data_IF_132327742671
#
_entry.id   IF_132327742671
#
_cell.length_a   1.000
_cell.length_b   1.000
_cell.length_c   1.000
_cell.angle_alpha   90.00
_cell.angle_beta   90.00
_cell.angle_gamma   90.00
#
_symmetry.space_group_name_H-M   'P 1'
#
loop_
_entity.id
_entity.type
_entity.pdbx_description
1 polymer ?
#
# COMPACT_ATOMS: atom_id res chain seq x y z
N UNK A 1 57.57 4.12 -2.69
CA UNK A 1 56.11 3.33 -3.81
C UNK A 1 55.20 3.97 -2.45
N UNK A 2 54.53 4.93 -2.85
CA UNK A 2 53.09 5.27 -1.89
C UNK A 2 52.17 4.72 -2.50
N UNK A 3 51.19 4.00 -1.97
CA UNK A 3 50.30 3.38 -1.75
C UNK A 3 49.12 4.30 -2.30
N UNK A 4 48.65 4.38 -3.76
CA UNK A 4 47.80 5.05 -4.06
C UNK A 4 46.40 4.65 -3.41
N UNK A 5 45.97 3.90 -2.60
CA UNK A 5 44.52 3.50 -2.71
C UNK A 5 43.70 4.57 -2.75
N UNK A 6 43.10 4.32 -3.91
CA UNK A 6 41.69 4.99 -4.80
C UNK A 6 41.28 5.98 -3.66
N UNK A 7 41.13 7.23 -3.17
CA UNK A 7 39.79 8.25 -2.88
C UNK A 7 38.39 7.94 -3.13
N UNK A 8 37.90 6.91 -2.92
CA UNK A 8 36.31 6.55 -3.40
C UNK A 8 35.46 7.84 -3.15
N UNK A 9 35.31 8.54 -3.94
CA UNK A 9 34.64 9.97 -3.84
C UNK A 9 33.30 8.91 -3.09
N UNK A 10 33.02 9.35 -1.64
CA UNK A 10 31.87 9.25 -0.63
C UNK A 10 30.41 9.95 -1.01
N UNK A 11 29.60 9.13 -1.74
CA UNK A 11 28.20 9.82 -2.42
C UNK A 11 27.35 10.38 -0.90
N UNK A 12 27.10 11.72 -0.63
CA UNK A 12 26.43 12.17 0.45
C UNK A 12 25.17 11.87 0.45
N UNK A 13 24.73 10.74 -0.08
CA UNK A 13 23.51 10.68 -0.12
C UNK A 13 23.39 9.19 0.54
N UNK A 14 21.84 9.01 1.87
CA UNK A 14 21.82 7.89 2.45
C UNK A 14 20.46 7.35 2.28
N UNK A 15 20.41 6.16 2.75
CA UNK A 15 19.15 5.12 2.57
C UNK A 15 18.70 4.80 4.22
N UNK A 16 17.65 4.98 4.72
CA UNK A 16 17.10 4.89 5.72
C UNK A 16 15.60 3.63 5.57
N UNK A 17 16.26 2.33 5.68
CA UNK A 17 14.94 1.49 5.75
C UNK A 17 14.21 1.04 7.38
N UNK A 18 12.73 1.68 6.71
CA UNK A 18 11.77 1.87 8.05
C UNK A 18 11.25 3.00 8.20
N UNK A 19 10.12 3.00 8.29
CA UNK A 19 9.71 4.76 8.52
C UNK A 19 8.74 4.43 9.78
N UNK A 20 9.36 3.57 11.08
CA UNK A 20 9.29 3.74 11.85
C UNK A 20 9.82 4.83 12.77
N UNK A 21 9.27 5.52 13.95
CA UNK A 21 9.73 6.07 15.09
C UNK A 21 11.36 6.65 14.64
N UNK A 22 12.12 5.72 15.23
CA UNK A 22 13.36 5.59 14.79
C UNK A 22 14.29 6.08 13.70
N UNK A 23 13.65 5.47 12.66
CA UNK A 23 13.77 5.59 10.66
C UNK A 23 13.28 6.87 10.40
N UNK A 24 12.10 7.73 10.97
CA UNK A 24 12.42 9.02 11.04
C UNK A 24 13.20 10.39 11.88
N UNK A 25 13.35 10.10 12.64
CA UNK A 25 14.36 10.36 13.42
C UNK A 25 15.44 10.74 13.24
N UNK A 26 16.19 9.06 12.54
CA UNK A 26 17.87 9.15 12.02
C UNK A 26 17.88 9.95 10.44
N UNK A 27 16.42 10.06 9.31
CA UNK A 27 16.28 10.82 7.98
C UNK A 27 16.00 12.07 8.61
N UNK A 28 15.37 12.21 9.37
CA UNK A 28 15.51 14.13 10.15
C UNK A 28 16.95 14.79 10.21
N UNK A 29 17.56 13.79 11.45
CA UNK A 29 18.61 14.07 11.51
C UNK A 29 19.94 14.31 10.32
N UNK A 30 19.84 13.15 9.50
CA UNK A 30 20.55 13.21 8.41
C UNK A 30 20.24 14.46 7.47
N UNK A 31 19.24 14.67 7.20
CA UNK A 31 18.79 15.47 5.82
C UNK A 31 18.67 17.33 6.71
N UNK A 32 18.47 17.29 8.22
CA UNK A 32 19.11 18.55 8.76
C UNK A 32 20.00 19.16 8.56
N UNK A 33 21.36 17.32 8.33
CA UNK A 33 22.71 17.61 8.32
C UNK A 33 23.24 17.67 6.89
N UNK A 34 22.25 18.08 6.08
CA UNK A 34 22.72 18.53 4.41
C UNK A 34 22.09 17.08 3.84
N UNK A 35 22.42 16.04 4.38
CA UNK A 35 22.38 14.53 3.50
C UNK A 35 21.37 14.02 2.84
N UNK A 36 21.16 13.92 1.55
CA UNK A 36 20.53 13.37 0.56
C UNK A 36 19.77 12.26 1.30
N UNK A 37 18.44 12.30 1.74
CA UNK A 37 18.03 10.51 2.14
C UNK A 37 16.97 9.82 1.77
N UNK A 38 17.41 8.53 1.18
CA UNK A 38 15.86 7.89 0.44
C UNK A 38 15.29 7.14 1.87
N UNK A 39 14.02 7.30 2.04
CA UNK A 39 13.66 6.51 3.18
C UNK A 39 12.29 5.10 2.76
N UNK A 40 12.88 4.45 2.62
CA UNK A 40 12.20 3.27 2.37
C UNK A 40 11.13 2.55 3.37
N UNK A 41 9.82 2.64 3.23
CA UNK A 41 8.82 2.47 3.81
C UNK A 41 8.19 1.13 3.04
N UNK A 42 8.23 -0.29 3.73
CA UNK A 42 7.24 -1.16 2.92
C UNK A 42 5.07 -0.73 2.86
N UNK A 43 4.77 -0.30 3.97
CA UNK A 43 3.52 -0.13 4.26
C UNK A 43 3.46 1.18 3.10
N UNK A 44 2.20 1.51 3.00
CA UNK A 44 1.42 2.66 2.08
C UNK A 44 1.94 4.02 3.21
N UNK A 45 2.15 4.15 4.52
CA UNK A 45 2.64 5.00 5.89
C UNK A 45 3.54 5.06 6.19
N UNK A 46 4.03 5.65 6.88
CA UNK A 46 5.32 5.85 7.52
C UNK A 46 4.70 5.71 8.87
N UNK A 47 5.03 5.71 10.51
CA UNK A 47 4.83 6.16 11.55
C UNK A 47 5.52 5.00 12.12
N UNK A 48 5.08 3.54 11.78
CA UNK A 48 5.11 2.06 12.28
C UNK A 48 4.27 1.81 13.34
N UNK A 49 4.93 1.13 14.02
CA UNK A 49 4.12 0.48 15.46
C UNK A 49 3.56 1.71 16.60
N UNK A 50 4.54 2.89 16.67
CA UNK A 50 4.38 3.85 17.57
C UNK A 50 2.48 4.90 16.94
N UNK A 51 2.38 4.49 15.46
CA UNK A 51 1.32 5.38 15.27
C UNK A 51 -0.30 4.31 15.74
N UNK A 52 -0.30 3.19 15.90
CA UNK A 52 -0.97 2.47 16.38
C UNK A 52 -0.74 2.56 18.00
N UNK A 53 -0.39 3.14 18.76
CA UNK A 53 0.00 3.14 20.20
C UNK A 53 -1.51 4.70 20.28
N UNK A 54 -2.38 4.43 21.26
CA UNK A 54 -2.95 5.39 21.87
C UNK A 54 -2.03 6.60 23.09
N UNK A 55 -1.01 5.79 23.81
CA UNK A 55 -0.70 6.87 24.59
C UNK A 55 1.17 6.33 24.58
N UNK A 56 2.04 6.64 25.14
CA UNK A 56 3.44 6.51 25.84
C UNK A 56 4.06 6.61 26.93
N UNK A 57 4.41 5.06 27.27
CA UNK A 57 4.64 5.56 28.95
C UNK A 57 6.21 6.16 28.70
N UNK A 58 6.88 7.16 29.89
CA UNK A 58 6.12 7.34 31.28
C UNK A 58 5.25 8.51 31.46
N UNK A 59 5.35 9.43 30.23
CA UNK A 59 4.52 10.29 31.02
C UNK A 59 3.18 10.29 30.28
N UNK A 60 2.68 9.28 29.59
CA UNK A 60 1.31 9.06 29.39
C UNK A 60 0.49 9.98 28.28
N UNK A 61 1.81 10.49 27.35
CA UNK A 61 1.00 11.79 26.33
C UNK A 61 0.80 10.67 25.01
N UNK A 62 -0.49 11.80 24.26
CA UNK A 62 -0.95 10.67 22.54
C UNK A 62 0.33 10.67 22.12
N UNK A 63 0.42 9.65 21.98
CA UNK A 63 1.75 9.03 20.91
C UNK A 63 1.81 10.20 19.44
N UNK A 64 0.57 10.02 18.72
CA UNK A 64 0.50 10.81 17.51
C UNK A 64 0.82 11.92 17.89
N UNK A 65 0.41 13.11 19.32
CA UNK A 65 0.74 13.86 19.13
C UNK A 65 2.65 14.44 19.26
N UNK A 66 3.37 13.81 19.72
CA UNK A 66 4.75 13.28 19.59
C UNK A 66 4.88 12.86 18.19
N UNK A 67 4.83 12.28 17.69
CA UNK A 67 4.66 11.36 16.20
C UNK A 67 4.26 12.10 15.28
N UNK A 68 2.88 12.91 15.10
CA UNK A 68 2.43 13.63 14.09
C UNK A 68 3.56 14.62 13.72
N UNK A 69 4.08 15.92 14.41
CA UNK A 69 4.82 16.54 13.62
C UNK A 69 6.00 16.35 12.62
N UNK A 70 6.69 14.87 13.00
CA UNK A 70 8.29 14.41 12.53
C UNK A 70 7.12 13.70 11.29
N UNK A 71 6.00 12.68 11.27
CA UNK A 71 5.58 12.56 9.96
C UNK A 71 5.34 13.49 9.10
N UNK A 72 4.82 14.97 9.23
CA UNK A 72 4.46 15.90 8.67
C UNK A 72 6.55 16.51 8.07
N UNK A 73 7.25 16.54 8.81
CA UNK A 73 8.17 16.87 8.53
C UNK A 73 9.17 16.06 7.56
N UNK A 74 8.73 14.65 7.56
CA UNK A 74 9.48 13.67 6.82
C UNK A 74 9.21 13.94 5.87
N UNK A 75 7.70 13.73 5.66
CA UNK A 75 6.91 14.04 3.87
C UNK A 75 6.72 15.22 3.31
N UNK A 76 7.68 16.59 3.98
CA UNK A 76 7.65 18.07 3.36
C UNK A 76 9.09 18.47 3.24
N UNK A 77 10.07 17.54 3.57
CA UNK A 77 11.31 18.04 4.13
C UNK A 77 12.26 17.64 2.44
N UNK A 78 13.01 19.20 2.43
CA UNK A 78 13.31 18.73 0.69
C UNK A 78 14.83 17.98 0.24
N UNK A 79 15.36 17.25 1.52
CA UNK A 79 16.81 16.48 1.26
C UNK A 79 15.92 15.37 1.89
N UNK A 80 14.62 14.97 1.80
CA UNK A 80 14.24 13.47 2.23
C UNK A 80 13.11 13.10 0.95
N UNK A 81 13.60 11.91 0.64
CA UNK A 81 12.64 11.25 -0.59
C UNK A 81 12.12 9.83 0.06
N UNK A 82 10.85 10.17 -0.18
CA UNK A 82 10.07 9.39 0.65
C UNK A 82 9.41 7.98 0.08
N UNK A 83 9.88 7.15 -0.56
CA UNK A 83 9.31 5.75 -0.95
C UNK A 83 8.91 5.28 -0.19
N UNK A 84 7.45 5.18 -0.26
CA UNK A 84 6.30 4.04 0.54
C UNK A 84 5.63 2.79 -0.45
N UNK A 85 5.46 2.11 -0.26
CA UNK A 85 5.12 0.48 -0.82
C UNK A 85 6.08 0.09 -1.57
N UNK A 86 7.25 -0.04 -0.55
CA UNK A 86 8.92 -0.46 -1.18
C UNK A 86 9.96 -1.30 -0.25
N UNK A 87 10.54 -2.37 -0.89
CA UNK A 87 10.87 -3.35 0.13
C UNK A 87 12.55 -3.34 -0.87
N UNK A 88 13.71 -3.24 0.15
CA UNK A 88 14.75 -3.79 -0.45
C UNK A 88 14.76 -5.41 -0.85
N UNK A 89 15.28 -5.15 -1.82
CA UNK A 89 15.49 -6.77 -2.38
C UNK A 89 16.91 -7.30 -2.97
N UNK A 90 17.76 -6.40 -2.88
CA UNK A 90 19.23 -6.38 -2.60
C UNK A 90 20.39 -5.05 -2.15
N UNK A 91 21.48 -5.61 -2.01
CA UNK A 91 21.97 -4.46 -1.56
C UNK A 91 23.82 -5.06 -2.04
N UNK A 92 24.43 -4.25 -2.72
CA UNK A 92 25.63 -4.98 -3.13
C UNK A 92 26.34 -3.50 -3.03
N UNK A 93 27.86 -3.29 -2.87
CA UNK A 93 28.67 -2.71 -2.97
C UNK A 93 29.43 -2.63 -1.91
N UNK A 94 29.98 -1.52 -0.97
CA UNK A 94 30.89 -1.45 0.32
C UNK A 94 30.97 0.29 0.69
N UNK A 95 31.05 0.80 2.08
CA UNK A 95 30.85 1.73 2.46
C UNK A 95 30.99 2.84 1.48
N UNK A 96 30.08 3.69 1.53
CA UNK A 96 30.25 5.18 0.99
C UNK A 96 29.88 4.78 -0.83
N UNK A 97 29.73 3.44 -1.64
CA UNK A 97 29.40 3.25 -2.55
C UNK A 97 28.23 2.00 -2.53
N UNK A 98 27.10 2.32 -1.79
CA UNK A 98 26.35 1.36 -1.91
C UNK A 98 25.60 1.63 -3.01
N UNK A 99 24.65 0.16 -3.78
CA UNK A 99 23.87 0.02 -4.86
C UNK A 99 22.69 -1.03 -4.33
N UNK A 100 21.38 -0.28 -4.33
CA UNK A 100 20.48 -0.96 -3.47
C UNK A 100 19.42 -1.29 -4.92
N UNK A 101 18.82 -2.61 -4.73
CA UNK A 101 18.22 -3.05 -5.93
C UNK A 101 16.54 -2.48 -4.85
N UNK A 102 15.67 -2.40 -5.15
CA UNK A 102 13.85 -1.68 -4.55
C UNK A 102 13.20 -2.08 -6.03
N UNK A 103 11.94 -2.50 -4.63
CA UNK A 103 11.19 -3.09 -5.48
C UNK A 103 9.83 -2.28 -4.43
N UNK A 104 9.62 -1.55 -5.86
CA UNK A 104 7.99 -0.63 -5.59
C UNK A 104 7.05 -1.06 -5.38
N UNK A 105 5.74 -1.66 -4.63
CA UNK A 105 4.51 -1.75 -5.40
C UNK A 105 4.07 -1.13 -5.98
N UNK A 106 2.74 -1.13 -6.66
CA UNK A 106 1.66 -0.13 -7.35
C UNK A 106 0.72 0.28 -6.51
N UNK A 107 0.68 1.89 -6.23
CA UNK A 107 -0.21 2.04 -5.49
C UNK A 107 -1.93 2.02 -5.85
N UNK A 108 -1.71 2.06 -7.22
CA UNK A 108 -2.96 2.21 -8.09
C UNK A 108 -3.41 3.30 -7.78
N UNK A 109 -3.03 4.26 -7.00
CA UNK A 109 -3.46 5.82 -7.52
C UNK A 109 -2.85 6.43 -7.28
N UNK A 110 -2.53 7.75 -8.16
CA UNK A 110 -1.35 8.91 -7.77
C UNK A 110 -1.05 9.17 -7.11
N UNK A 111 -0.27 9.81 -6.24
CA UNK A 111 0.02 10.40 -5.01
C UNK A 111 -0.41 12.05 -5.33
N UNK A 112 -0.05 12.44 -5.91
CA UNK A 112 0.22 13.46 -6.80
C UNK A 112 -1.16 14.25 -7.16
N UNK A 113 -2.17 13.69 -7.79
CA UNK A 113 -3.47 13.42 -7.86
C UNK A 113 -4.37 13.49 -7.01
N UNK A 114 -4.19 12.36 -5.91
CA UNK A 114 -4.89 11.83 -4.48
C UNK A 114 -4.96 13.40 -4.09
N UNK A 115 -6.45 13.81 -3.50
CA UNK A 115 -6.67 14.65 -2.73
C UNK A 115 -6.72 14.37 -1.29
N UNK A 116 -6.41 12.98 -0.95
CA UNK A 116 -6.87 12.53 0.11
C UNK A 116 -8.23 12.57 0.98
N UNK A 117 -9.88 12.80 -0.08
CA UNK A 117 -11.01 12.94 0.41
C UNK A 117 -12.11 11.59 1.28
N UNK A 118 -11.36 10.77 0.83
CA UNK A 118 -11.88 9.27 0.77
C UNK A 118 -12.86 9.06 0.15
N UNK A 119 -13.60 9.48 -0.62
CA UNK A 119 -14.69 8.73 -1.23
C UNK A 119 -14.53 7.50 -1.67
N UNK A 120 -13.43 7.50 -2.43
CA UNK A 120 -13.17 5.96 -2.81
C UNK A 120 -13.05 5.28 -1.87
N UNK A 121 -12.91 5.30 -0.53
CA UNK A 121 -12.74 4.12 0.44
C UNK A 121 -14.46 3.91 0.69
N UNK A 122 -15.57 5.04 0.85
CA UNK A 122 -16.86 5.22 1.15
C UNK A 122 -17.54 4.47 -0.22
N UNK A 123 -17.22 4.44 -1.55
CA UNK A 123 -17.86 3.89 -2.16
C UNK A 123 -17.76 2.72 -2.17
N UNK A 124 -16.14 1.80 -2.00
CA UNK A 124 -15.75 0.81 -2.14
C UNK A 124 -16.56 -0.67 -1.76
N UNK A 125 -17.08 -1.24 -2.80
CA UNK A 125 -18.08 -2.90 -1.81
C UNK A 125 -17.46 -3.64 -1.39
N UNK A 126 -16.10 -4.15 -1.38
CA UNK A 126 -14.93 -4.32 -0.85
C UNK A 126 -14.54 -4.41 0.23
N UNK A 127 -14.73 -5.32 1.52
CA UNK A 127 -14.62 -4.83 2.74
C UNK A 127 -13.12 -6.13 2.75
N UNK A 128 -12.20 -5.63 3.68
CA UNK A 128 -10.97 -6.28 3.90
C UNK A 128 -10.49 -5.89 5.98
N UNK A 129 -9.82 -7.17 6.29
CA UNK A 129 -9.76 -6.50 7.47
C UNK A 129 -8.58 -6.21 7.57
N UNK A 130 -8.87 -4.89 8.45
CA UNK A 130 -7.54 -3.87 8.90
C UNK A 130 -6.29 -4.16 9.89
N UNK A 131 -5.46 -3.98 9.06
CA UNK A 131 -3.81 -4.39 9.29
C UNK A 131 -3.76 -3.97 10.48
N UNK A 132 -4.02 -2.60 10.24
CA UNK A 132 -3.56 -1.47 11.45
C UNK A 132 -4.08 -1.49 12.67
N UNK A 133 -5.49 -1.91 12.50
CA UNK A 133 -6.20 -2.07 14.08
C UNK A 133 -6.28 -3.94 14.36
N UNK A 134 -5.22 -4.32 13.85
CA UNK A 134 -4.73 -5.64 14.23
C UNK A 134 -5.92 -6.87 13.69
N UNK A 135 -6.57 -6.95 12.75
CA UNK A 135 -7.64 -7.14 12.08
C UNK A 135 -8.75 -7.17 13.32
N UNK A 136 -9.32 -6.49 14.22
CA UNK A 136 -10.31 -5.89 15.12
C UNK A 136 -11.25 -5.35 14.65
N UNK A 137 -10.92 -4.32 13.43
CA UNK A 137 -12.01 -3.42 12.55
C UNK A 137 -12.26 -4.06 11.06
N UNK A 138 -12.49 -4.05 10.19
CA UNK A 138 -12.66 -4.11 8.75
C UNK A 138 -12.62 -2.25 8.02
N UNK A 139 -11.58 -2.69 6.79
CA UNK A 139 -10.98 -1.24 6.13
C UNK A 139 -12.04 -1.42 4.24
N UNK A 140 -12.17 -0.71 3.34
CA UNK A 140 -12.05 -0.98 2.33
C UNK A 140 -11.11 -1.54 1.65
N UNK A 141 -10.95 -1.93 0.23
CA UNK A 141 -10.35 -1.93 -0.22
C UNK A 141 -9.26 -0.82 -0.95
N UNK A 142 -10.07 0.28 -1.14
CA UNK A 142 -9.45 1.35 -1.46
C UNK A 142 -9.30 1.91 -0.02
N UNK A 143 -8.34 2.22 0.62
CA UNK A 143 -7.94 2.57 2.36
C UNK A 143 -7.05 3.86 2.25
N UNK A 144 -7.08 4.66 3.09
CA UNK A 144 -5.99 5.33 3.72
C UNK A 144 -5.47 4.38 5.33
N UNK A 145 -4.11 4.23 5.27
CA UNK A 145 -4.10 3.43 6.66
C UNK A 145 -4.28 3.89 8.18
N UNK A 146 -4.12 5.10 8.32
CA UNK A 146 -5.12 5.54 9.50
C UNK A 146 -4.95 7.09 9.13
N UNK A 147 -5.74 7.70 10.13
CA UNK A 147 -6.37 8.94 9.83
C UNK A 147 -5.25 10.02 9.37
N UNK A 148 -3.68 10.39 10.56
CA UNK A 148 -2.93 10.78 9.98
C UNK A 148 -1.67 10.44 9.37
N UNK A 149 -2.29 9.47 8.41
CA UNK A 149 -1.20 8.91 7.77
C UNK A 149 -0.02 9.99 6.77
N UNK A 150 0.74 9.90 7.06
CA UNK A 150 2.04 10.10 5.83
C UNK A 150 2.70 9.38 4.50
N UNK A 151 2.58 9.42 3.29
CA UNK A 151 2.18 10.20 3.04
C UNK A 151 0.37 9.99 3.20
N UNK A 152 -0.31 11.37 3.02
CA UNK A 152 -1.48 11.49 3.07
C UNK A 152 -3.06 10.39 2.48
N UNK A 153 -2.27 10.26 0.85
CA UNK A 153 -2.88 9.26 0.08
C UNK A 153 -3.26 7.98 0.27
N UNK A 154 -4.36 7.75 -0.36
CA UNK A 154 -4.93 6.53 -0.71
C UNK A 154 -4.07 5.41 -1.49
N UNK A 155 -4.51 4.21 -0.73
CA UNK A 155 -3.74 2.79 -1.75
C UNK A 155 -5.36 1.86 -1.97
N UNK A 156 -4.86 1.34 -3.25
CA UNK A 156 -5.83 0.13 -3.59
C UNK A 156 -5.20 -1.17 -2.94
N UNK A 157 -5.42 -2.07 -2.17
CA UNK A 157 -5.14 -3.29 -2.36
C UNK A 157 -5.77 -4.17 -3.32
N UNK A 158 -4.93 -5.07 -4.26
CA UNK A 158 -5.08 -5.78 -5.34
C UNK A 158 -4.30 -6.80 -4.96
N UNK A 159 -5.33 -7.81 -4.88
CA UNK A 159 -4.68 -9.35 -4.47
C UNK A 159 -4.42 -10.12 -5.84
N UNK A 160 -5.59 -9.92 -6.96
CA UNK A 160 -5.10 -9.88 -7.93
C UNK A 160 -6.50 -9.95 -8.97
N UNK A 161 -6.57 -11.06 -9.85
CA UNK A 161 -7.77 -11.04 -10.94
C UNK A 161 -8.23 -12.19 -10.18
N UNK A 162 -9.75 -12.75 -10.30
CA UNK A 162 -10.62 -13.71 -9.60
C UNK A 162 -9.99 -15.09 -10.35
N UNK A 163 -10.05 -16.05 -10.20
CA UNK A 163 -10.10 -17.56 -11.35
C UNK A 163 -11.42 -17.58 -12.08
N UNK A 164 -11.87 -17.33 -11.46
CA UNK A 164 -13.60 -16.90 -12.24
C UNK A 164 -13.76 -15.89 -13.23
N UNK A 165 -13.26 -14.97 -13.10
CA UNK A 165 -13.07 -14.02 -14.63
C UNK A 165 -11.80 -14.77 -15.16
N UNK A 166 -10.18 -15.24 -14.98
CA UNK A 166 -9.59 -15.61 -15.61
C UNK A 166 -10.38 -16.82 -16.61
N UNK A 167 -11.26 -17.74 -16.35
CA UNK A 167 -11.36 -18.88 -16.94
C UNK A 167 -12.80 -18.82 -17.79
N UNK A 168 -13.20 -17.79 -17.72
CA UNK A 168 -14.50 -16.91 -18.44
C UNK A 168 -14.41 -16.46 -19.76
N UNK A 169 -14.97 -16.98 -20.89
CA UNK A 169 -14.35 -16.87 -22.13
C UNK A 169 -14.79 -15.25 -22.45
N UNK A 170 -16.04 -14.99 -21.61
CA UNK A 170 -16.27 -13.58 -21.49
C UNK A 170 -16.05 -12.03 -20.64
N UNK A 171 -15.18 -12.81 -19.96
CA UNK A 171 -14.48 -12.15 -18.63
C UNK A 171 -15.19 -11.59 -17.85
N UNK A 172 -16.24 -12.64 -17.56
CA UNK A 172 -17.48 -11.86 -16.83
C UNK A 172 -16.45 -11.51 -15.17
N UNK A 173 -16.92 -10.18 -14.98
CA UNK A 173 -16.66 -9.77 -13.23
C UNK A 173 -17.53 -10.76 -11.90
N UNK A 174 -17.41 -11.82 -11.92
CA UNK A 174 -18.37 -12.39 -10.90
C UNK A 174 -18.18 -12.13 -9.59
N UNK A 175 -16.31 -11.61 -9.41
CA UNK A 175 -16.49 -11.16 -7.67
C UNK A 175 -17.17 -9.61 -7.56
N UNK A 176 -16.89 -9.24 -8.57
CA UNK A 176 -17.48 -7.49 -8.20
C UNK A 176 -18.83 -7.81 -8.76
N UNK A 177 -19.82 -8.51 -8.74
CA UNK A 177 -21.10 -8.65 -9.16
C UNK A 177 -22.01 -8.92 -7.66
N UNK A 178 -21.02 -10.19 -7.44
CA UNK A 178 -21.68 -10.80 -6.07
C UNK A 178 -20.89 -9.58 -4.96
N UNK A 179 -20.05 -8.62 -4.71
CA UNK A 179 -19.53 -7.60 -3.99
C UNK A 179 -20.73 -6.68 -4.31
N UNK A 180 -21.01 -6.33 -5.08
CA UNK A 180 -22.07 -5.45 -5.17
C UNK A 180 -23.75 -5.73 -4.28
N UNK A 181 -23.69 -7.03 -4.69
CA UNK A 181 -24.95 -7.53 -4.25
C UNK A 181 -25.34 -7.67 -2.69
N UNK A 182 -23.97 -7.70 -2.22
CA UNK A 182 -23.59 -7.96 -0.70
C UNK A 182 -23.60 -6.76 0.16
N UNK A 183 -23.25 -5.44 -1.02
CA UNK A 183 -23.66 -3.93 -0.56
C UNK A 183 -24.75 -3.37 -0.79
N UNK A 184 -26.02 -4.55 -1.17
CA UNK A 184 -27.28 -4.09 -1.96
C UNK A 184 -26.92 -2.67 -2.98
N UNK A 185 -26.45 -3.26 -3.68
CA UNK A 185 -26.11 -2.24 -4.91
C UNK A 185 -26.81 -2.92 -6.17
N UNK A 186 -27.71 -3.11 -6.16
CA UNK A 186 -28.05 -4.41 -7.82
C UNK A 186 -28.03 -3.35 -8.58
N UNK A 187 -28.59 -2.50 -8.61
CA UNK A 187 -28.61 -2.00 -10.56
C UNK A 187 -27.11 -2.07 -10.98
N UNK A 188 -25.92 -1.58 -10.23
CA UNK A 188 -24.81 -1.35 -10.29
C UNK A 188 -24.10 -2.69 -10.61
N UNK A 189 -24.71 -3.95 -9.76
CA UNK A 189 -24.19 -5.00 -10.07
C UNK A 189 -24.45 -5.61 -11.63
N UNK A 190 -25.65 -5.63 -11.82
CA UNK A 190 -26.30 -5.83 -13.21
C UNK A 190 -25.81 -4.96 -14.15
N UNK A 191 -25.22 -3.80 -14.33
CA UNK A 191 -24.62 -3.13 -14.79
C UNK A 191 -22.90 -3.68 -15.29
N UNK A 192 -22.05 -4.00 -14.36
CA UNK A 192 -20.83 -5.10 -14.49
C UNK A 192 -21.17 -6.16 -14.89
N UNK A 193 -22.10 -7.26 -14.97
CA UNK A 193 -22.42 -8.17 -15.90
C UNK A 193 -22.67 -7.46 -16.84
N UNK A 194 -23.41 -6.70 -17.35
CA UNK A 194 -23.97 -6.19 -18.51
C UNK A 194 -22.70 -5.49 -19.38
N UNK A 195 -21.89 -5.49 -19.20
CA UNK A 195 -20.41 -4.60 -19.89
C UNK A 195 -19.95 -5.92 -21.09
N UNK A 196 -20.03 -7.34 -20.13
CA UNK A 196 -19.44 -8.72 -21.09
C UNK A 196 -20.67 -9.21 -21.87
N UNK A 197 -21.99 -9.37 -20.79
CA UNK A 197 -23.05 -9.96 -21.16
C UNK A 197 -23.99 -9.30 -21.63
N UNK A 198 -24.41 -9.03 -22.98
CA UNK A 198 -25.88 -8.05 -23.50
C UNK A 198 -27.23 -9.13 -23.23
N UNK A 199 -27.19 -10.23 -23.22
CA UNK A 199 -28.24 -11.38 -22.61
C UNK A 199 -27.99 -12.22 -21.63
N UNK A 200 -27.83 -11.74 -20.79
CA UNK A 200 -27.05 -12.51 -19.40
C UNK A 200 -28.04 -13.69 -18.77
N UNK A 201 -29.27 -13.49 -19.47
CA UNK A 201 -30.71 -14.64 -19.14
C UNK A 201 -30.44 -15.83 -20.15
N UNK A 202 -30.03 -15.38 -21.30
CA UNK A 202 -29.75 -16.55 -22.07
C UNK A 202 -28.52 -17.26 -22.32
N UNK A 203 -27.29 -15.98 -22.27
CA UNK A 203 -25.95 -16.68 -21.98
C UNK A 203 -25.51 -17.68 -20.86
N UNK A 204 -26.09 -17.10 -19.63
CA UNK A 204 -26.21 -17.59 -18.44
C UNK A 204 -26.66 -19.49 -18.59
N UNK A 205 -27.77 -19.40 -19.32
CA UNK A 205 -28.43 -20.70 -19.61
C UNK A 205 -27.21 -21.70 -21.09
N UNK A 206 -26.73 -21.31 -21.32
CA UNK A 206 -26.07 -22.06 -22.43
C UNK A 206 -24.67 -21.99 -21.90
N UNK A 207 -24.12 -21.93 -21.17
CA UNK A 207 -23.15 -21.72 -20.28
C UNK A 207 -21.99 -22.96 -20.01
N UNK A 208 -20.75 -23.49 -20.67
CA UNK A 208 -20.27 -24.71 -19.81
C UNK A 208 -19.57 -24.62 -18.58
N UNK A 209 -19.76 -23.35 -18.12
CA UNK A 209 -19.05 -23.65 -16.48
C UNK A 209 -17.69 -23.92 -16.60
N UNK A 210 -17.00 -23.24 -17.37
CA UNK A 210 -15.30 -23.54 -17.12
C UNK A 210 -14.87 -22.69 -16.35
N UNK A 211 -15.40 -21.91 -15.36
CA UNK A 211 -15.19 -21.34 -13.81
C UNK A 211 -15.09 -22.17 -12.93
N UNK A 212 -15.93 -23.25 -13.35
CA UNK A 212 -15.79 -24.47 -11.83
C UNK A 212 -14.70 -25.06 -11.77
N UNK A 213 -14.09 -25.62 -13.40
CA UNK A 213 -13.01 -25.96 -12.58
C UNK A 213 -11.81 -25.42 -12.19
N UNK A 214 -12.00 -23.83 -12.66
CA UNK A 214 -10.72 -23.88 -12.16
C UNK A 214 -11.02 -22.62 -10.62
N UNK A 215 -12.03 -23.11 -9.68
CA UNK A 215 -12.38 -22.33 -8.65
C UNK A 215 -11.57 -23.29 -7.74
N UNK A 216 -11.25 -22.09 -6.94
CA UNK A 216 -10.56 -22.38 -5.51
C UNK A 216 -10.85 -22.43 -4.05
N UNK A 217 -12.69 -22.35 -4.44
CA UNK A 217 -13.34 -22.40 -2.91
C UNK A 217 -13.07 -23.67 -2.65
N UNK A 218 -12.98 -25.06 -2.97
CA UNK A 218 -12.60 -26.28 -2.01
C UNK A 218 -11.21 -26.53 -1.34
N UNK A 219 -10.13 -25.38 -1.99
CA UNK A 219 -9.04 -24.94 -0.55
C UNK A 219 -9.80 -24.23 0.60
N UNK A 220 -10.78 -23.39 0.15
CA UNK A 220 -11.18 -22.90 1.80
C UNK A 220 -11.96 -23.45 2.30
N UNK A 221 -13.43 -24.50 2.06
CA UNK A 221 -13.87 -25.22 2.67
C UNK A 221 -13.75 -26.64 3.34
N UNK A 222 -12.48 -26.95 3.57
CA UNK A 222 -11.38 -27.78 4.64
C UNK A 222 -11.09 -26.84 5.82
#
# INVERSE_FOLDING_TARGET
MKDQSLEQSVVGSVMVVGGGVAGIQAALDLADSGYCVYMVESEPSIGGVMAKLDKTFPTNDCAMCILSPKLVEVGRHLNIELLTLTNVQEVSGAPGNFQVKLLQQPRFIDPDKCTGCGECARVCPVARKNEYDMAMSERRAAYRRYAQAVPGAFAIEKIGVSPCRVACPNEVNAHAYIALIAAGRYPEAMQVILRNLPLPGVIGRICPHPCETACRRGEADE
#
